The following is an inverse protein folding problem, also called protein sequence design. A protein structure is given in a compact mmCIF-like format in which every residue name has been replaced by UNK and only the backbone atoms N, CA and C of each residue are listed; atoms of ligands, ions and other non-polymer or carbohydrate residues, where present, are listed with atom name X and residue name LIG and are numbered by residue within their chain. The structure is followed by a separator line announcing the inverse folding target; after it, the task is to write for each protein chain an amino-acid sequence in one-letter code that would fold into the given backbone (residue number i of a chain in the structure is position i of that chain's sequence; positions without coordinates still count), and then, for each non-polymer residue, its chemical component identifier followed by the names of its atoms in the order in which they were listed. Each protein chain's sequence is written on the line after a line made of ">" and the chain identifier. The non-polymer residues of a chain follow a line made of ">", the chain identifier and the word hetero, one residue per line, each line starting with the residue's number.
data_IF_342865970612
#
_entry.id   IF_342865970612
#
_cell.length_a   1.000
_cell.length_b   1.000
_cell.length_c   1.000
_cell.angle_alpha   90.00
_cell.angle_beta   90.00
_cell.angle_gamma   90.00
#
_symmetry.space_group_name_H-M   'P 1'
#
loop_
_entity.id
_entity.type
_entity.pdbx_description
1 polymer ?
#
# COMPACT_ATOMS: atom_id res chain seq x y z
N UNK A 1 -5.88 12.37 -47.70
CA UNK A 1 -5.03 12.30 -46.92
C UNK A 1 -5.58 12.72 -45.14
N UNK A 2 -6.07 11.72 -45.03
CA UNK A 2 -7.19 11.56 -43.60
C UNK A 2 -6.20 11.70 -42.34
N UNK A 3 -6.51 13.43 -42.24
CA UNK A 3 -5.62 13.49 -40.52
C UNK A 3 -6.29 12.52 -39.58
N UNK A 4 -6.30 11.37 -38.61
CA UNK A 4 -6.50 10.88 -37.39
C UNK A 4 -6.41 12.02 -36.71
N UNK A 5 -6.99 12.27 -36.02
CA UNK A 5 -7.08 13.87 -35.18
C UNK A 5 -6.83 12.33 -33.71
N UNK A 6 -5.56 12.58 -33.11
CA UNK A 6 -5.46 11.97 -31.96
C UNK A 6 -6.51 12.44 -30.91
N UNK A 7 -7.24 11.45 -30.54
CA UNK A 7 -7.66 11.92 -29.19
C UNK A 7 -7.67 11.97 -28.34
N UNK A 8 -7.33 13.27 -28.05
CA UNK A 8 -6.61 13.42 -26.75
C UNK A 8 -7.48 12.45 -25.67
N UNK A 9 -6.72 11.09 -25.23
CA UNK A 9 -7.48 10.54 -24.27
C UNK A 9 -7.64 11.62 -22.38
N UNK A 10 -8.55 11.48 -22.12
CA UNK A 10 -8.44 11.65 -20.75
C UNK A 10 -7.67 11.10 -19.71
N UNK A 11 -6.68 11.44 -18.78
CA UNK A 11 -5.65 11.11 -18.33
C UNK A 11 -6.74 10.82 -16.55
N UNK A 12 -6.52 9.58 -16.05
CA UNK A 12 -7.67 9.57 -15.19
C UNK A 12 -6.95 8.03 -14.35
N UNK A 13 -6.31 7.98 -13.29
CA UNK A 13 -6.13 6.72 -12.85
C UNK A 13 -7.66 5.67 -12.88
N UNK A 14 -7.25 4.66 -12.68
CA UNK A 14 -8.23 3.20 -12.68
C UNK A 14 -7.40 2.09 -12.11
N UNK A 15 -7.53 1.99 -11.03
CA UNK A 15 -7.13 0.99 -10.54
C UNK A 15 -7.88 0.09 -9.72
N UNK A 16 -6.49 -1.26 -9.02
CA UNK A 16 -7.37 -1.97 -8.56
C UNK A 16 -6.03 -2.48 -7.41
N UNK A 17 -6.80 -2.90 -6.10
CA UNK A 17 -5.90 -3.72 -5.44
C UNK A 17 -5.97 -5.09 -5.64
N UNK A 18 -4.44 -5.82 -5.09
CA UNK A 18 -4.74 -7.38 -5.52
C UNK A 18 -3.78 -7.74 -4.28
N UNK A 19 -5.00 -8.15 -3.21
CA UNK A 19 -4.08 -8.63 -1.74
C UNK A 19 -3.39 -9.90 -2.04
N UNK A 20 -3.13 -10.32 -1.23
CA UNK A 20 -2.68 -11.78 -0.47
C UNK A 20 -3.26 -12.92 -1.18
N UNK A 21 -2.44 -13.89 -2.02
CA UNK A 21 -3.00 -14.69 -2.65
C UNK A 21 -4.26 -15.92 -2.16
N UNK A 22 -4.35 -15.36 -0.48
CA UNK A 22 -4.85 -16.80 0.22
C UNK A 22 -6.15 -15.86 -0.33
N UNK A 23 -6.20 -14.96 -0.61
CA UNK A 23 -7.87 -13.81 -1.05
C UNK A 23 -8.20 -14.45 -2.57
N UNK A 24 -6.97 -14.22 -3.26
CA UNK A 24 -7.26 -13.79 -4.38
C UNK A 24 -6.06 -15.41 -5.30
N UNK A 25 -6.76 -15.63 -6.73
CA UNK A 25 -6.37 -16.58 -7.41
C UNK A 25 -5.47 -15.92 -8.25
N UNK A 26 -4.89 -14.60 -8.84
CA UNK A 26 -4.39 -13.89 -10.07
C UNK A 26 -3.16 -14.54 -10.40
N UNK A 27 -2.13 -14.58 -8.87
CA UNK A 27 -1.16 -14.79 -9.17
C UNK A 27 -0.93 -16.41 -8.83
N UNK A 28 -1.94 -17.48 -9.19
CA UNK A 28 -1.60 -18.66 -8.85
C UNK A 28 -1.30 -19.37 -10.16
N UNK A 29 -1.70 -19.05 -10.93
CA UNK A 29 -1.16 -19.92 -12.37
C UNK A 29 -1.22 -18.50 -13.12
N UNK A 30 -0.03 -19.16 -14.69
CA UNK A 30 -0.02 -18.10 -15.60
C UNK A 30 -1.21 -17.62 -16.21
N UNK A 31 -2.40 -18.81 -16.71
CA UNK A 31 -3.44 -18.69 -17.09
C UNK A 31 -4.27 -17.23 -16.28
N UNK A 32 -4.12 -17.33 -14.89
CA UNK A 32 -5.25 -16.40 -14.25
C UNK A 32 -4.46 -14.97 -14.34
N UNK A 33 -3.13 -14.97 -14.35
CA UNK A 33 -2.51 -13.63 -15.01
C UNK A 33 -2.69 -12.92 -15.90
N UNK A 34 -2.75 -13.95 -17.07
CA UNK A 34 -3.19 -13.20 -18.65
C UNK A 34 -5.11 -12.81 -18.61
N UNK A 35 -5.59 -13.75 -18.18
CA UNK A 35 -7.03 -13.22 -17.61
C UNK A 35 -7.59 -12.61 -17.06
N UNK A 36 -6.80 -11.90 -15.90
CA UNK A 36 -6.82 -11.00 -14.84
C UNK A 36 -6.52 -9.69 -15.22
N UNK A 37 -5.59 -9.60 -16.15
CA UNK A 37 -4.77 -8.14 -16.70
C UNK A 37 -5.72 -8.55 -18.31
N UNK A 38 -6.12 -9.08 -18.93
CA UNK A 38 -7.00 -9.03 -20.17
C UNK A 38 -8.67 -8.68 -19.54
N UNK A 39 -9.18 -8.86 -18.48
CA UNK A 39 -10.11 -8.11 -17.76
C UNK A 39 -9.76 -7.10 -17.49
N UNK A 40 -8.84 -6.18 -16.73
CA UNK A 40 -8.57 -4.98 -16.83
C UNK A 40 -8.51 -4.27 -18.03
N UNK A 41 -7.67 -4.49 -19.17
CA UNK A 41 -7.98 -4.32 -20.00
C UNK A 41 -9.55 -3.87 -20.80
N UNK A 42 -10.13 -4.96 -20.69
CA UNK A 42 -11.49 -4.88 -21.38
C UNK A 42 -12.36 -4.16 -20.43
N UNK A 43 -12.05 -3.74 -19.08
CA UNK A 43 -12.75 -2.45 -18.26
C UNK A 43 -12.18 -1.56 -18.46
N UNK A 44 -11.06 -1.73 -18.89
CA UNK A 44 -10.61 -0.03 -19.16
C UNK A 44 -9.99 0.70 -17.94
N UNK A 45 -9.35 -0.10 -16.95
CA UNK A 45 -8.40 -0.06 -16.01
C UNK A 45 -7.10 0.45 -16.80
N UNK A 46 -5.90 1.12 -15.82
CA UNK A 46 -4.78 1.11 -15.91
C UNK A 46 -3.37 1.23 -15.35
N UNK A 47 -3.90 0.41 -13.65
CA UNK A 47 -3.30 -0.07 -12.45
C UNK A 47 -3.52 -0.74 -12.24
N UNK A 48 -2.25 -1.63 -11.45
CA UNK A 48 -2.60 -2.70 -10.00
C UNK A 48 -1.80 -2.45 -9.38
N UNK A 49 -2.10 -2.47 -7.70
CA UNK A 49 -1.82 -2.27 -6.55
C UNK A 49 -1.60 -3.48 -6.46
N UNK A 50 -0.46 -4.60 -6.18
CA UNK A 50 -0.08 -6.10 -6.02
C UNK A 50 0.66 -6.14 -4.46
N UNK A 51 -0.11 -7.22 -3.65
CA UNK A 51 0.38 -7.27 -2.75
C UNK A 51 2.16 -8.09 -2.57
N UNK A 52 2.71 -7.33 -1.69
CA UNK A 52 4.30 -7.88 -2.37
C UNK A 52 4.90 -7.89 -0.69
N UNK A 53 4.58 -7.71 0.35
CA UNK A 53 4.67 -7.69 1.54
C UNK A 53 3.59 -7.67 2.55
N UNK A 54 3.40 -9.00 3.18
CA UNK A 54 2.27 -9.28 3.96
C UNK A 54 2.18 -10.41 4.76
N UNK A 55 2.51 -10.53 5.97
CA UNK A 55 2.50 -11.75 6.93
C UNK A 55 4.09 -12.14 6.82
N UNK A 56 4.84 -11.48 6.89
CA UNK A 56 6.17 -11.99 7.14
C UNK A 56 6.56 -12.54 6.06
N UNK A 57 6.11 -11.79 5.17
CA UNK A 57 6.41 -12.85 3.14
C UNK A 57 6.41 -12.03 2.34
N UNK A 58 6.94 -12.22 0.92
CA UNK A 58 6.75 -11.32 0.08
C UNK A 58 6.38 -12.29 -1.25
N UNK A 59 6.11 -11.46 -2.13
CA UNK A 59 5.43 -12.05 -3.44
C UNK A 59 6.60 -12.70 -4.32
N UNK A 60 7.74 -12.59 -3.70
CA UNK A 60 9.06 -12.90 -4.68
C UNK A 60 10.04 -13.94 -3.35
N UNK A 61 10.96 -14.75 -3.71
CA UNK A 61 11.83 -14.63 -2.77
C UNK A 61 12.74 -13.64 -2.23
N UNK A 62 12.99 -13.44 -0.80
CA UNK A 62 13.56 -12.66 -0.65
C UNK A 62 14.63 -12.77 0.56
N UNK A 63 15.93 -12.57 -0.23
CA UNK A 63 17.33 -12.34 0.74
C UNK A 63 17.57 -11.40 2.25
N UNK A 64 16.79 -10.34 2.00
CA UNK A 64 16.28 -9.25 2.90
C UNK A 64 15.23 -10.11 4.45
N UNK A 65 14.26 -10.46 3.49
CA UNK A 65 13.19 -11.27 5.00
C UNK A 65 14.00 -12.71 5.51
N UNK A 66 15.05 -13.66 4.60
CA UNK A 66 15.43 -14.27 5.18
C UNK A 66 16.17 -14.22 6.61
N UNK A 67 17.18 -12.94 5.81
CA UNK A 67 18.04 -12.72 6.83
C UNK A 67 17.49 -12.34 8.29
N UNK A 68 16.26 -11.77 7.82
CA UNK A 68 15.73 -11.31 9.77
C UNK A 68 14.38 -11.75 10.22
N UNK A 69 14.41 -13.45 9.64
CA UNK A 69 14.06 -13.94 10.20
C UNK A 69 14.23 -15.37 10.76
N UNK A 70 13.58 -16.09 11.56
CA UNK A 70 14.19 -17.61 11.75
C UNK A 70 14.01 -18.42 10.79
N UNK A 71 13.30 -18.68 9.32
CA UNK A 71 13.09 -19.39 8.28
C UNK A 71 14.17 -19.94 8.04
N UNK A 72 14.01 -21.26 7.71
CA UNK A 72 15.36 -22.05 7.04
C UNK A 72 15.54 -22.25 5.60
N UNK A 73 14.90 -22.13 4.54
CA UNK A 73 15.09 -21.92 3.65
C UNK A 73 14.31 -20.47 2.49
N UNK A 74 15.07 -19.93 1.82
CA UNK A 74 14.09 -18.82 0.71
C UNK A 74 13.22 -18.93 0.66
N UNK A 75 12.65 -20.41 -0.12
CA UNK A 75 11.22 -20.68 -0.44
C UNK A 75 10.28 -20.01 0.53
N UNK A 76 10.72 -20.16 2.25
CA UNK A 76 9.95 -19.59 3.20
C UNK A 76 9.11 -18.28 3.25
N UNK A 77 9.92 -17.82 2.62
CA UNK A 77 9.89 -15.89 2.71
C UNK A 77 8.86 -15.82 1.59
N UNK A 78 8.54 -16.80 0.41
CA UNK A 78 7.69 -16.44 -0.78
C UNK A 78 6.16 -16.86 -0.72
N UNK A 79 5.28 -15.74 -0.35
CA UNK A 79 4.48 -16.23 -0.64
C UNK A 79 3.26 -16.97 -1.54
N UNK A 80 3.79 -16.86 -3.11
CA UNK A 80 3.55 -18.08 -3.98
C UNK A 80 4.16 -19.24 -3.68
N UNK A 81 5.30 -19.48 -3.07
CA UNK A 81 5.78 -20.96 -3.14
C UNK A 81 4.85 -22.10 -3.10
N UNK A 82 3.84 -21.97 -2.44
CA UNK A 82 3.04 -23.42 -2.57
C UNK A 82 2.28 -23.37 -3.69
N UNK A 83 2.41 -22.31 -4.46
CA UNK A 83 1.67 -22.53 -6.23
C UNK A 83 2.52 -22.81 -7.03
N UNK A 84 3.51 -22.29 -6.89
CA UNK A 84 4.89 -22.67 -8.25
C UNK A 84 4.81 -24.26 -8.80
N UNK A 85 4.53 -24.96 -8.37
CA UNK A 85 4.15 -26.03 -9.39
C UNK A 85 3.25 -25.99 -10.12
N UNK A 86 2.05 -25.68 -9.73
CA UNK A 86 0.96 -25.35 -10.81
C UNK A 86 1.19 -24.54 -11.47
N UNK A 87 1.88 -23.34 -11.50
CA UNK A 87 2.11 -22.40 -12.24
C UNK A 87 1.89 -22.22 -13.78
N UNK A 88 2.53 -23.46 -14.01
CA UNK A 88 2.98 -23.46 -15.89
C UNK A 88 1.41 -24.34 -16.22
N UNK A 89 0.55 -24.72 -15.40
CA UNK A 89 -0.53 -25.23 -15.87
C UNK A 89 -1.89 -24.50 -15.98
N UNK A 90 -2.42 -24.49 -16.69
CA UNK A 90 -2.62 -25.09 -18.19
C UNK A 90 -1.83 -24.70 -18.99
N UNK A 91 -1.33 -23.06 -18.86
CA UNK A 91 -0.60 -22.75 -19.98
C UNK A 91 0.90 -22.40 -19.40
N UNK A 92 1.76 -22.48 -20.24
CA UNK A 92 3.46 -22.62 -20.23
C UNK A 92 4.01 -21.12 -19.77
N UNK A 93 4.23 -20.48 -18.82
CA UNK A 93 4.66 -19.53 -18.34
C UNK A 93 5.92 -18.76 -19.16
N UNK A 94 6.26 -17.80 -19.48
CA UNK A 94 7.44 -17.35 -20.84
C UNK A 94 8.75 -17.33 -19.28
N UNK A 95 8.80 -16.78 -18.25
CA UNK A 95 9.58 -16.34 -17.18
C UNK A 95 9.73 -17.69 -16.03
N UNK A 96 8.33 -18.60 -16.11
CA UNK A 96 8.27 -19.37 -14.74
C UNK A 96 7.99 -18.46 -13.82
N UNK A 97 8.57 -16.95 -13.21
CA UNK A 97 8.03 -15.71 -12.39
C UNK A 97 6.67 -15.07 -12.69
N UNK A 98 5.66 -15.33 -11.47
CA UNK A 98 4.57 -15.10 -11.48
C UNK A 98 4.50 -12.89 -11.17
N UNK A 99 5.23 -12.81 -10.89
CA UNK A 99 5.85 -11.16 -10.56
C UNK A 99 6.07 -10.65 -12.43
N UNK A 100 6.59 -11.40 -12.61
CA UNK A 100 7.64 -10.79 -13.53
C UNK A 100 6.51 -11.12 -14.86
N UNK A 101 6.28 -12.14 -15.04
CA UNK A 101 4.35 -12.05 -16.15
C UNK A 101 3.74 -10.92 -16.27
N UNK A 102 3.12 -10.99 -14.26
CA UNK A 102 1.83 -9.98 -13.86
C UNK A 102 2.62 -8.40 -14.95
N UNK A 103 4.24 -8.16 -14.78
CA UNK A 103 4.61 -6.73 -15.22
C UNK A 103 4.29 -6.81 -16.75
N UNK A 104 4.81 -7.98 -17.20
CA UNK A 104 4.60 -7.84 -18.77
C UNK A 104 3.96 -7.83 -19.70
N UNK A 105 2.32 -8.93 -18.93
CA UNK A 105 1.55 -9.24 -19.39
C UNK A 105 0.78 -7.39 -19.23
N UNK A 106 0.48 -6.71 -18.11
CA UNK A 106 -0.21 -5.37 -17.75
C UNK A 106 0.75 -4.61 -18.59
N UNK A 107 1.92 -4.37 -19.14
CA UNK A 107 2.67 -3.25 -19.83
C UNK A 107 2.21 -3.40 -21.46
N UNK A 108 1.86 -4.77 -21.49
CA UNK A 108 1.46 -5.17 -22.95
C UNK A 108 0.43 -4.23 -23.28
N UNK A 109 -0.28 -3.82 -22.03
CA UNK A 109 -1.84 -3.02 -22.58
C UNK A 109 -1.66 -1.76 -21.94
N UNK A 110 -0.59 -1.35 -21.48
CA UNK A 110 -0.34 -0.21 -20.91
C UNK A 110 -1.11 -0.12 -19.45
N UNK A 111 -1.03 -0.90 -18.38
CA UNK A 111 -1.72 -0.76 -17.23
C UNK A 111 -0.28 -1.01 -16.54
N UNK A 112 -0.04 0.45 -15.90
CA UNK A 112 0.75 0.20 -14.38
C UNK A 112 1.12 -0.99 -13.54
N UNK A 113 1.73 -1.11 -12.69
CA UNK A 113 2.04 -2.40 -11.45
C UNK A 113 2.96 -1.30 -10.65
N UNK A 114 2.32 -1.63 -9.60
CA UNK A 114 2.63 -1.07 -8.06
C UNK A 114 3.13 -1.92 -7.07
N UNK A 115 3.94 -1.99 -6.39
CA UNK A 115 4.29 -2.84 -5.37
C UNK A 115 3.95 -2.59 -4.14
N UNK A 116 2.76 -2.69 -3.67
CA UNK A 116 2.17 -2.71 -2.20
C UNK A 116 2.58 -3.25 -0.85
N UNK A 117 3.19 -2.95 -0.55
CA UNK A 117 3.83 -3.17 0.90
C UNK A 117 2.86 -2.88 2.39
N UNK A 118 1.29 -4.08 1.91
CA UNK A 118 0.24 -3.83 3.06
C UNK A 118 0.79 -3.85 4.41
N UNK A 119 1.48 -5.04 4.66
CA UNK A 119 1.94 -4.66 6.23
C UNK A 119 2.91 -3.50 6.84
N UNK A 120 4.11 -3.33 6.02
CA UNK A 120 4.63 -2.19 6.25
C UNK A 120 4.92 -2.65 7.38
N UNK A 121 4.91 -1.99 8.67
CA UNK A 121 5.67 -1.95 9.95
C UNK A 121 4.81 -2.76 10.87
N UNK A 122 3.26 -3.31 10.40
CA UNK A 122 2.33 -4.33 11.46
C UNK A 122 3.43 -5.61 10.71
N UNK A 123 3.24 -6.11 11.68
CA UNK A 123 4.17 -7.49 12.31
C UNK A 123 2.96 -8.79 12.34
N UNK A 124 1.94 -8.47 12.74
CA UNK A 124 0.69 -9.45 12.64
C UNK A 124 -0.74 -8.96 12.89
N UNK A 125 -2.23 -9.35 12.20
CA UNK A 125 -3.12 -9.19 12.54
C UNK A 125 -3.66 -9.88 13.69
N UNK A 126 -3.24 -10.57 14.64
CA UNK A 126 -3.12 -11.19 15.97
C UNK A 126 -1.80 -11.22 16.97
N UNK A 127 -1.72 -11.26 18.13
CA UNK A 127 -0.70 -10.97 18.91
C UNK A 127 0.60 -11.88 18.55
N UNK A 128 1.47 -10.54 17.83
CA UNK A 128 2.61 -11.30 17.44
C UNK A 128 3.39 -11.08 18.91
N UNK A 129 4.47 -12.37 18.87
CA UNK A 129 5.40 -12.97 19.84
C UNK A 129 7.00 -13.86 18.74
N UNK A 130 7.72 -14.10 19.85
CA UNK A 130 9.30 -14.77 18.84
C UNK A 130 8.67 -16.00 18.81
N UNK A 131 7.46 -16.39 19.17
CA UNK A 131 6.70 -18.35 19.13
C UNK A 131 5.91 -18.05 17.95
N UNK A 132 5.30 -17.32 17.35
CA UNK A 132 4.70 -17.44 16.38
C UNK A 132 5.16 -16.09 15.24
N UNK A 133 5.50 -14.92 15.22
CA UNK A 133 6.11 -14.66 14.34
C UNK A 133 7.79 -14.55 13.96
N UNK A 134 7.85 -14.88 13.08
CA UNK A 134 9.84 -15.20 12.48
C UNK A 134 10.26 -14.40 12.22
N UNK A 135 9.70 -13.11 12.06
CA UNK A 135 10.89 -11.44 11.98
C UNK A 135 11.14 -11.06 13.74
N UNK A 136 10.08 -11.43 14.87
CA UNK A 136 10.07 -11.30 16.22
C UNK A 136 11.30 -12.83 16.55
N UNK A 137 10.89 -13.93 16.27
CA UNK A 137 11.96 -15.36 16.69
C UNK A 137 13.28 -14.54 16.31
N UNK A 138 13.32 -13.79 15.20
CA UNK A 138 14.91 -13.84 15.23
C UNK A 138 15.51 -12.43 16.06
N UNK A 139 14.71 -11.31 16.03
CA UNK A 139 14.50 -10.08 16.53
C UNK A 139 13.77 -9.68 17.02
N UNK A 140 13.69 -10.54 18.54
CA UNK A 140 12.94 -10.08 19.70
C UNK A 140 12.53 -8.94 20.28
N UNK A 141 13.62 -7.94 19.68
CA UNK A 141 13.60 -6.67 20.44
C UNK A 141 12.90 -5.27 19.45
N UNK A 142 12.29 -6.04 18.06
CA UNK A 142 11.55 -5.31 17.09
C UNK A 142 10.11 -5.25 17.52
N UNK A 143 9.65 -5.58 18.51
CA UNK A 143 8.49 -5.19 19.04
C UNK A 143 7.91 -4.20 19.26
N UNK A 144 7.35 -3.56 18.40
CA UNK A 144 6.63 -2.09 19.17
C UNK A 144 6.02 -2.38 20.70
N UNK A 145 6.31 -1.53 21.83
CA UNK A 145 5.54 -1.56 23.12
C UNK A 145 4.97 -0.37 23.12
N UNK A 146 3.43 -0.45 23.77
CA UNK A 146 2.27 -0.13 24.13
C UNK A 146 2.96 0.97 25.72
N UNK A 147 2.25 2.17 26.37
CA UNK A 147 2.03 2.73 27.14
C UNK A 147 1.94 1.86 28.27
N UNK A 148 1.10 1.00 28.07
CA UNK A 148 1.12 -0.50 29.01
C UNK A 148 1.38 -1.66 28.85
N UNK A 149 2.79 -1.38 28.51
CA UNK A 149 4.41 -2.42 28.80
C UNK A 149 3.71 -3.54 27.86
N UNK A 150 2.54 -3.61 27.08
CA UNK A 150 2.37 -4.70 26.05
C UNK A 150 2.65 -4.15 24.61
N UNK A 151 2.80 -5.40 23.77
CA UNK A 151 2.61 -5.10 22.45
C UNK A 151 2.05 -4.11 22.04
N UNK A 152 2.37 -3.60 21.00
CA UNK A 152 1.12 -2.24 20.55
C UNK A 152 0.38 -2.55 20.06
N UNK A 153 -1.23 -1.87 19.89
CA UNK A 153 -2.31 -2.18 19.21
C UNK A 153 -3.20 -1.12 19.40
N UNK A 154 -4.29 -0.61 18.24
CA UNK A 154 -5.19 0.05 18.77
C UNK A 154 -6.79 -0.43 18.68
N UNK A 155 -6.36 -1.76 18.08
CA UNK A 155 -7.70 -2.66 18.10
C UNK A 155 -8.03 -3.82 18.60
N UNK A 156 -6.74 -4.38 19.20
CA UNK A 156 -6.98 -6.01 19.40
C UNK A 156 -6.39 -6.60 18.40
N UNK A 157 -6.10 -6.47 17.35
CA UNK A 157 -6.28 -6.76 15.92
C UNK A 157 -4.42 -6.64 15.56
N UNK A 158 -4.28 -5.29 15.16
CA UNK A 158 -3.10 -5.09 14.14
C UNK A 158 -1.77 -4.66 15.56
N UNK A 159 -1.08 -5.42 15.32
CA UNK A 159 0.74 -5.12 16.09
C UNK A 159 1.18 -5.23 15.35
N UNK A 160 2.27 -4.15 15.70
CA UNK A 160 3.68 -3.58 15.68
C UNK A 160 4.95 -4.29 15.64
N UNK A 161 5.05 -4.33 14.68
CA UNK A 161 7.27 -3.70 14.76
C UNK A 161 7.17 -1.87 15.91
N UNK A 162 8.46 -2.04 16.16
CA UNK A 162 8.81 -0.65 16.55
C UNK A 162 9.56 -0.09 15.65
N UNK A 163 8.57 0.77 14.80
CA UNK A 163 8.97 1.83 13.28
C UNK A 163 9.72 2.83 14.05
N UNK A 164 10.38 3.26 15.27
CA UNK A 164 11.00 4.35 15.62
C UNK A 164 12.28 3.77 15.99
N UNK A 165 12.93 2.19 15.57
CA UNK A 165 13.63 1.80 15.29
C UNK A 165 14.58 1.42 14.18
N UNK A 166 16.01 2.34 13.99
CA UNK A 166 16.51 2.68 12.99
C UNK A 166 16.82 0.89 12.02
N UNK A 167 17.18 -0.03 12.85
CA UNK A 167 17.07 -1.59 12.24
C UNK A 167 15.82 -1.77 11.78
N UNK A 168 14.77 -1.52 12.64
CA UNK A 168 13.36 -1.95 11.39
C UNK A 168 12.98 -1.15 10.10
N UNK A 169 13.33 0.12 10.47
CA UNK A 169 13.71 0.98 9.66
C UNK A 169 14.35 0.62 7.97
N UNK A 170 15.89 0.17 8.58
CA UNK A 170 16.18 -0.37 7.49
C UNK A 170 16.20 -1.65 7.00
N UNK A 171 15.22 -2.25 7.63
CA UNK A 171 14.78 -3.70 6.88
C UNK A 171 13.86 -3.63 6.09
N UNK A 172 12.74 -2.56 6.20
CA UNK A 172 11.55 -2.11 5.22
C UNK A 172 12.71 -1.75 4.07
N UNK A 173 13.30 -0.30 4.32
CA UNK A 173 14.12 0.09 2.99
C UNK A 173 14.68 -0.94 2.12
N UNK A 174 15.57 -2.23 2.78
CA UNK A 174 16.27 -3.01 2.21
C UNK A 174 15.02 -4.02 1.54
N UNK A 175 13.84 -4.38 2.27
CA UNK A 175 13.08 -4.94 1.16
C UNK A 175 12.63 -4.46 -0.24
N UNK A 176 11.98 -3.42 0.35
CA UNK A 176 11.66 -2.09 -0.58
C UNK A 176 12.33 -2.09 -2.11
N UNK A 177 13.95 -2.10 -1.44
CA UNK A 177 14.74 -1.87 -2.23
C UNK A 177 15.27 -3.45 -3.06
N UNK A 178 14.89 -4.12 -2.10
CA UNK A 178 15.67 -5.42 -3.01
C UNK A 178 14.18 -5.89 -4.37
N UNK A 179 12.87 -5.47 -3.84
CA UNK A 179 11.74 -5.89 -4.63
C UNK A 179 11.88 -4.74 -6.23
N UNK A 180 12.46 -3.96 -5.82
CA UNK A 180 12.18 -3.02 -6.91
C UNK A 180 13.92 -3.33 -7.67
N UNK A 181 14.98 -4.13 -7.00
CA UNK A 181 16.58 -4.50 -8.01
C UNK A 181 15.69 -5.62 -8.76
N UNK A 182 14.82 -6.17 -8.08
CA UNK A 182 14.26 -7.89 -8.80
C UNK A 182 13.52 -7.47 -9.79
N UNK A 183 12.18 -6.65 -9.57
CA UNK A 183 11.77 -6.26 -10.62
C UNK A 183 11.54 -4.74 -11.15
N UNK A 184 12.80 -4.54 -12.10
CA UNK A 184 13.09 -3.41 -12.72
C UNK A 184 12.10 -2.59 -13.79
N UNK A 185 11.16 -3.19 -14.34
CA UNK A 185 10.29 -2.24 -14.70
C UNK A 185 8.90 -2.73 -13.67
N UNK A 186 8.63 -2.61 -12.63
CA UNK A 186 7.78 -2.16 -11.90
C UNK A 186 7.83 -0.90 -11.88
N UNK A 187 6.55 -0.10 -11.99
CA UNK A 187 5.86 1.58 -12.56
C UNK A 187 6.08 2.35 -10.85
N UNK A 188 6.00 1.64 -9.52
CA UNK A 188 6.01 2.23 -8.31
C UNK A 188 5.57 1.23 -7.04
N UNK A 189 5.88 1.79 -5.94
CA UNK A 189 5.66 1.34 -4.95
C UNK A 189 4.70 2.17 -4.45
N UNK A 190 3.43 1.53 -3.56
CA UNK A 190 2.61 2.24 -2.20
C UNK A 190 2.85 1.39 -1.00
N UNK A 191 3.02 2.03 -0.06
CA UNK A 191 2.85 1.89 1.28
C UNK A 191 1.26 1.94 2.11
N UNK A 192 0.85 1.35 2.74
CA UNK A 192 -0.53 1.40 2.97
C UNK A 192 -0.74 2.21 4.66
N UNK A 193 -2.19 2.31 4.67
CA UNK A 193 -2.16 2.52 6.06
C UNK A 193 -1.53 2.20 7.48
N UNK A 194 -0.44 1.28 7.10
CA UNK A 194 0.77 0.80 7.55
C UNK A 194 2.30 0.95 7.54
N UNK A 195 2.32 1.95 6.77
CA UNK A 195 3.44 2.47 6.38
C UNK A 195 3.84 3.99 5.84
N UNK A 196 4.45 4.55 6.28
CA UNK A 196 4.91 4.34 7.59
C UNK A 196 3.45 4.49 8.55
N UNK A 197 3.57 4.24 9.53
CA UNK A 197 2.81 4.05 11.02
C UNK A 197 3.25 3.25 12.09
N UNK A 198 2.47 3.70 13.13
CA UNK A 198 2.65 2.99 14.74
C UNK A 198 0.98 3.21 15.32
N UNK A 199 0.49 2.30 15.82
CA UNK A 199 -0.51 3.16 17.00
C UNK A 199 -0.17 4.19 17.68
N UNK A 200 -1.34 4.93 17.74
CA UNK A 200 -0.76 6.20 18.76
C UNK A 200 0.01 5.72 20.16
N UNK A 201 -0.46 4.98 20.81
CA UNK A 201 -0.50 4.30 21.93
C UNK A 201 1.59 3.29 21.97
N UNK A 202 1.95 3.75 21.12
CA UNK A 202 3.36 3.20 21.01
C UNK A 202 4.25 3.98 21.47
N UNK A 203 5.29 3.46 21.07
CA UNK A 203 7.35 4.05 21.63
C UNK A 203 7.70 3.77 22.93
N UNK A 204 7.01 2.67 24.01
CA UNK A 204 7.22 2.56 24.90
C UNK A 204 8.20 1.59 25.31
N UNK A 205 8.73 1.24 23.88
CA UNK A 205 9.92 0.16 24.42
C UNK A 205 10.76 0.96 24.81
N UNK A 206 12.19 -0.28 24.99
CA UNK A 206 13.75 0.37 25.72
C UNK A 206 14.23 1.01 24.70
N UNK A 207 14.40 1.01 23.30
CA UNK A 207 15.27 1.42 22.28
C UNK A 207 14.92 2.99 22.20
N UNK A 208 13.22 3.11 22.24
CA UNK A 208 12.58 4.27 21.66
C UNK A 208 12.70 5.63 23.00
N UNK A 209 12.54 4.87 24.57
CA UNK A 209 12.62 5.40 25.58
C UNK A 209 14.13 5.88 25.29
N UNK A 210 15.18 5.08 25.45
CA UNK A 210 16.57 5.66 25.59
C UNK A 210 16.76 6.42 24.43
N UNK A 211 16.08 6.19 23.20
CA UNK A 211 16.23 7.64 22.33
C UNK A 211 15.90 8.70 22.60
N UNK A 212 15.03 8.54 23.04
CA UNK A 212 13.88 10.06 23.63
C UNK A 212 15.07 10.54 24.64
N UNK A 213 15.28 10.06 25.89
CA UNK A 213 15.83 10.59 26.78
C UNK A 213 17.28 10.96 26.36
N UNK A 214 17.71 10.85 25.16
CA UNK A 214 18.87 11.12 24.49
C UNK A 214 18.76 12.45 23.72
N UNK A 215 17.92 12.83 23.47
CA UNK A 215 17.52 13.73 22.64
C UNK A 215 16.60 14.71 23.46
N UNK A 216 16.33 14.45 24.83
CA UNK A 216 15.59 15.35 25.65
C UNK A 216 16.28 15.77 27.23
N UNK A 217 17.65 15.85 27.07
CA UNK A 217 18.44 15.90 28.16
C UNK A 217 17.98 15.03 29.59
N UNK A 218 17.94 13.32 29.33
CA UNK A 218 17.58 12.64 30.14
C UNK A 218 16.19 12.42 30.69
N UNK A 219 14.92 13.19 29.86
CA UNK A 219 13.61 12.86 30.76
C UNK A 219 13.05 11.57 29.97
N UNK A 220 12.48 11.19 30.94
CA UNK A 220 11.44 10.04 30.22
C UNK A 220 10.21 10.83 29.17
N UNK A 221 9.63 9.79 28.71
CA UNK A 221 8.14 9.88 27.83
C UNK A 221 7.35 9.92 29.17
N UNK A 222 6.03 11.10 28.62
CA UNK A 222 5.29 11.25 29.36
C UNK A 222 4.45 9.64 29.28
N UNK A 223 3.97 9.71 30.82
CA UNK A 223 2.86 8.03 30.71
C UNK A 223 1.75 8.64 30.01
N UNK A 224 0.64 9.94 29.68
CA UNK A 224 0.01 10.07 28.98
C UNK A 224 0.22 10.22 27.05
N UNK A 225 0.29 9.35 26.75
CA UNK A 225 0.65 8.58 25.26
C UNK A 225 0.06 9.82 24.17
N UNK A 226 -0.78 10.69 24.40
CA UNK A 226 -1.39 11.43 23.25
C UNK A 226 -0.83 13.17 24.05
N UNK A 227 0.18 13.07 24.99
CA UNK A 227 1.17 14.46 25.49
C UNK A 227 1.28 14.66 24.11
N UNK A 228 1.55 16.33 23.64
CA UNK A 228 1.54 16.89 22.23
C UNK A 228 2.98 16.40 21.65
N UNK A 229 3.89 17.00 22.40
CA UNK A 229 5.29 17.25 22.51
C UNK A 229 5.50 15.68 21.89
N UNK A 230 5.21 14.70 23.01
CA UNK A 230 5.15 12.87 22.39
C UNK A 230 4.65 12.81 21.19
N UNK A 231 3.45 13.07 20.89
CA UNK A 231 3.08 12.66 19.65
C UNK A 231 4.09 13.35 18.05
N UNK A 232 4.25 14.75 19.00
CA UNK A 232 4.90 15.33 17.74
C UNK A 232 5.89 14.54 17.48
N UNK A 233 7.09 14.55 18.32
CA UNK A 233 8.56 13.42 17.71
C UNK A 233 8.58 11.98 17.53
N UNK A 234 7.21 11.40 17.65
CA UNK A 234 7.04 10.13 17.28
C UNK A 234 6.55 10.37 15.73
N UNK A 235 5.96 11.16 15.55
CA UNK A 235 5.39 11.73 13.69
C UNK A 235 6.81 12.34 13.12
N UNK A 236 8.23 12.70 13.98
CA UNK A 236 8.65 13.41 12.99
C UNK A 236 10.07 12.01 12.83
N UNK A 237 10.12 11.36 13.46
CA UNK A 237 10.50 10.09 13.52
C UNK A 237 9.79 9.32 12.46
N UNK A 238 8.33 8.96 12.02
CA UNK A 238 7.98 8.18 10.88
C UNK A 238 8.03 9.46 9.71
N UNK A 239 7.96 10.89 9.57
CA UNK A 239 8.35 10.98 8.59
C UNK A 239 9.27 11.42 7.82
N UNK A 240 10.57 11.22 8.78
CA UNK A 240 11.95 11.13 8.30
C UNK A 240 11.93 9.72 7.55
N UNK A 241 11.35 8.64 8.25
CA UNK A 241 11.50 7.96 7.12
C UNK A 241 11.04 8.14 5.65
N UNK A 242 9.80 8.43 5.90
CA UNK A 242 9.18 8.66 4.92
C UNK A 242 9.53 8.71 3.36
N UNK A 243 10.97 10.17 4.25
CA UNK A 243 11.88 11.20 2.75
C UNK A 243 12.48 10.12 2.62
N UNK A 244 13.13 9.33 4.12
CA UNK A 244 14.48 8.37 3.44
C UNK A 244 14.19 7.02 2.54
N UNK A 245 12.64 7.20 2.74
CA UNK A 245 12.02 5.92 2.12
C UNK A 245 12.06 6.62 0.39
N UNK A 246 11.24 7.67 0.37
CA UNK A 246 10.80 8.43 -0.81
C UNK A 246 12.64 8.63 -1.99
N UNK A 247 13.54 9.04 -1.04
CA UNK A 247 15.13 9.47 -1.44
C UNK A 247 15.95 8.05 -1.70
N UNK A 248 15.56 7.10 -1.32
CA UNK A 248 16.00 5.35 -1.59
C UNK A 248 15.45 5.45 -2.91
N UNK A 249 14.06 5.05 -2.90
CA UNK A 249 13.43 4.62 -4.33
C UNK A 249 13.93 5.79 -5.53
N UNK A 250 13.95 7.25 -5.01
CA UNK A 250 14.46 7.60 -6.26
C UNK A 250 15.58 7.68 -6.80
N UNK A 251 16.46 7.03 -5.76
CA UNK A 251 18.10 6.60 -6.04
C UNK A 251 18.16 5.68 -6.43
N UNK A 252 17.23 4.57 -6.92
CA UNK A 252 17.26 3.82 -7.31
C UNK A 252 17.06 3.63 -9.19
N UNK A 253 15.54 4.10 -9.16
CA UNK A 253 15.22 4.88 -10.35
C UNK A 253 14.29 5.81 -10.03
N UNK A 254 14.58 7.16 -10.55
CA UNK A 254 13.44 8.54 -10.62
C UNK A 254 11.91 8.21 -11.25
N UNK A 255 11.84 7.21 -12.44
CA UNK A 255 10.39 7.05 -12.74
C UNK A 255 9.85 6.43 -11.85
N UNK A 256 10.15 5.26 -10.86
CA UNK A 256 9.76 4.85 -10.07
C UNK A 256 8.77 5.72 -8.73
N UNK A 257 7.42 5.60 -9.06
CA UNK A 257 6.42 6.29 -8.32
C UNK A 257 6.36 6.03 -6.89
N UNK A 258 6.29 7.03 -6.07
CA UNK A 258 6.43 6.49 -4.60
C UNK A 258 4.62 6.97 -4.08
N UNK A 259 4.09 5.98 -3.74
CA UNK A 259 3.00 6.15 -3.84
C UNK A 259 2.49 5.94 -2.02
N UNK A 260 1.13 6.47 -1.69
CA UNK A 260 0.75 5.89 0.13
C UNK A 260 -0.56 6.11 -0.06
N UNK A 261 -1.04 4.98 0.52
CA UNK A 261 -2.73 4.65 1.02
C UNK A 261 -3.27 4.78 2.41
N UNK A 262 -3.25 5.74 2.99
CA UNK A 262 -3.32 5.99 4.16
C UNK A 262 -4.94 6.04 4.65
N UNK A 263 -5.71 5.81 5.65
CA UNK A 263 -6.63 6.29 6.24
C UNK A 263 -6.61 7.49 6.04
N UNK A 264 -8.46 7.93 5.91
CA UNK A 264 -8.32 9.46 6.17
C UNK A 264 -7.76 10.71 7.50
N UNK A 265 -7.20 11.38 6.89
CA UNK A 265 -6.97 12.51 7.98
C UNK A 265 -7.76 13.10 8.79
N UNK A 266 -7.88 13.24 10.19
CA UNK A 266 -6.83 13.22 11.08
C UNK A 266 -7.08 12.06 11.49
N UNK A 267 -8.14 11.03 11.28
CA UNK A 267 -7.91 9.59 12.01
C UNK A 267 -6.76 8.92 12.27
N UNK A 268 -6.32 9.15 10.60
CA UNK A 268 -4.86 7.91 10.47
C UNK A 268 -3.52 8.58 11.41
N UNK A 269 -3.85 9.52 11.80
CA UNK A 269 -2.57 10.46 12.76
C UNK A 269 -2.89 10.51 14.17
N UNK A 270 -4.43 10.42 14.74
CA UNK A 270 -4.79 9.98 16.10
C UNK A 270 -4.75 8.58 16.26
N UNK A 271 -5.22 7.30 15.04
CA UNK A 271 -4.69 6.20 16.02
C UNK A 271 -3.44 5.67 15.14
N UNK A 272 -3.23 5.94 14.13
CA UNK A 272 -2.05 5.13 13.35
C UNK A 272 -0.34 6.28 13.27
N UNK A 273 -0.58 7.50 13.52
CA UNK A 273 0.66 7.79 13.56
C UNK A 273 1.38 8.51 12.30
N UNK A 274 0.23 8.11 11.21
CA UNK A 274 0.39 8.64 10.12
C UNK A 274 -0.22 10.50 9.48
N UNK A 275 0.51 10.95 9.29
CA UNK A 275 0.42 12.65 8.75
C UNK A 275 0.86 12.42 7.48
N UNK A 276 0.00 12.15 6.91
CA UNK A 276 0.00 12.28 4.96
C UNK A 276 0.14 13.78 4.49
N UNK A 277 -0.48 14.60 5.44
CA UNK A 277 -0.41 16.16 4.93
C UNK A 277 0.40 16.48 4.94
N UNK A 278 1.58 16.40 5.42
CA UNK A 278 2.90 16.05 5.73
C UNK A 278 3.90 15.69 4.54
N UNK A 279 3.45 14.56 3.97
CA UNK A 279 4.39 13.85 3.18
C UNK A 279 4.12 14.67 1.67
N UNK A 280 2.98 14.83 1.40
CA UNK A 280 2.21 15.91 0.32
C UNK A 280 2.93 17.09 0.76
N UNK A 281 2.95 18.04 1.57
CA UNK A 281 3.40 19.19 1.74
C UNK A 281 5.18 19.50 0.76
N UNK A 282 5.88 18.15 2.00
CA UNK A 282 7.16 18.10 1.91
C UNK A 282 7.62 17.15 -0.02
N UNK A 283 6.38 17.14 -0.62
CA UNK A 283 6.22 16.88 -1.76
C UNK A 283 7.26 15.09 -2.12
N UNK A 284 7.40 14.49 -0.88
CA UNK A 284 7.57 12.85 -1.30
C UNK A 284 6.67 12.01 -1.32
N UNK A 285 5.30 12.64 -1.81
CA UNK A 285 4.02 11.66 -2.55
C UNK A 285 3.65 11.85 -3.92
N UNK A 286 3.96 10.64 -4.23
CA UNK A 286 3.79 10.98 -5.70
C UNK A 286 1.92 10.18 -6.08
N UNK A 287 2.09 10.24 -5.22
CA UNK A 287 0.48 9.19 -5.80
C UNK A 287 -0.24 9.16 -4.34
N UNK A 288 -0.89 9.53 -3.61
CA UNK A 288 -2.06 9.25 -2.25
C UNK A 288 -3.42 9.06 -2.80
N UNK A 289 -3.12 8.04 -2.53
CA UNK A 289 -4.74 7.02 -2.54
C UNK A 289 -5.64 6.46 -1.15
N UNK A 290 -5.80 7.74 -0.96
CA UNK A 290 -6.73 7.72 0.58
C UNK A 290 -8.01 6.99 0.21
N UNK A 291 -7.49 5.83 1.84
CA UNK A 291 -8.74 5.00 1.67
C UNK A 291 -10.11 5.75 2.20
N UNK A 292 -10.77 6.19 1.51
CA UNK A 292 -12.12 6.62 1.63
C UNK A 292 -13.29 5.70 1.63
N UNK A 293 -13.11 4.86 2.33
CA UNK A 293 -14.19 3.13 2.53
C UNK A 293 -15.41 3.68 3.30
N UNK A 294 -16.46 4.27 2.64
CA UNK A 294 -17.89 4.61 2.90
C UNK A 294 -19.01 3.52 2.04
N UNK A 295 -19.99 3.12 2.65
CA UNK A 295 -20.98 2.21 2.15
C UNK A 295 -21.98 3.60 1.45
N UNK A 296 -21.98 4.76 2.34
CA UNK A 296 -22.85 5.07 1.27
C UNK A 296 -22.26 6.75 0.93
N UNK A 297 -22.78 7.03 -0.62
CA UNK A 297 -22.22 8.24 -1.37
C UNK A 297 -21.88 9.42 -0.34
N UNK A 298 -22.97 9.68 0.32
CA UNK A 298 -23.10 11.24 1.19
C UNK A 298 -21.81 11.39 1.88
N UNK A 299 -21.58 10.34 3.22
CA UNK A 299 -20.33 9.83 4.15
C UNK A 299 -19.06 9.77 2.73
N UNK A 300 -19.07 9.04 1.14
CA UNK A 300 -18.34 9.37 0.36
C UNK A 300 -17.66 10.46 0.47
N UNK A 301 -18.58 11.47 -0.26
CA UNK A 301 -18.29 13.09 -0.19
C UNK A 301 -17.67 13.29 0.53
N UNK A 302 -18.41 13.73 1.37
CA UNK A 302 -17.51 14.08 2.85
C UNK A 302 -16.68 13.49 2.87
N UNK A 303 -15.87 12.39 2.72
CA UNK A 303 -15.01 11.99 3.56
C UNK A 303 -13.49 11.99 2.42
N UNK A 304 -13.59 12.08 1.48
CA UNK A 304 -12.98 12.69 0.18
C UNK A 304 -12.86 14.17 -0.33
N UNK A 305 -14.09 14.83 -0.11
CA UNK A 305 -13.69 16.95 0.31
C UNK A 305 -13.25 17.08 1.54
N UNK A 306 -13.09 16.03 2.74
CA UNK A 306 -12.28 16.60 3.59
C UNK A 306 -10.70 16.31 3.36
N UNK A 307 -10.58 15.12 2.94
CA UNK A 307 -8.98 14.51 2.56
C UNK A 307 -8.34 15.63 1.93
N UNK A 308 -9.20 16.14 0.59
CA UNK A 308 -8.62 17.33 -0.57
C UNK A 308 -8.44 18.63 0.01
N UNK A 309 -8.97 19.16 1.25
CA UNK A 309 -8.64 20.44 2.19
C UNK A 309 -7.29 20.24 2.89
N UNK A 310 -6.84 19.09 3.31
CA UNK A 310 -5.70 18.96 3.31
C UNK A 310 -4.07 18.75 2.47
N UNK A 311 -4.57 18.63 1.01
CA UNK A 311 -3.82 18.67 -0.02
C UNK A 311 -3.27 19.55 -0.48
N UNK A 312 -1.70 20.26 0.04
CA UNK A 312 -1.22 21.32 0.12
C UNK A 312 0.42 20.55 -0.67
N UNK A 313 0.43 20.39 -1.66
CA UNK A 313 1.65 19.88 -2.36
C UNK A 313 2.23 21.81 -2.84
N UNK A 314 3.92 21.42 -3.06
CA UNK A 314 5.11 22.04 -2.82
C UNK A 314 4.37 23.10 -4.59
N UNK A 315 4.99 24.79 -4.29
CA UNK A 315 4.82 25.16 -5.29
C UNK A 315 5.04 24.73 -6.62
N UNK A 316 4.47 24.31 -8.13
CA UNK A 316 4.81 23.56 -9.05
C UNK A 316 5.02 22.24 -9.12
N UNK A 317 4.82 21.60 -8.01
CA UNK A 317 4.35 19.92 -7.91
C UNK A 317 3.12 19.57 -8.21
N UNK A 318 2.71 18.96 -9.34
CA UNK A 318 1.53 18.38 -9.40
C UNK A 318 1.18 17.04 -8.23
N UNK A 319 0.42 17.19 -7.79
CA UNK A 319 0.07 16.13 -6.16
C UNK A 319 -1.39 15.04 -7.41
N UNK A 320 -1.37 13.98 -7.39
CA UNK A 320 -2.25 12.89 -7.63
C UNK A 320 -2.60 12.31 -6.35
N UNK A 321 -3.93 12.64 -6.23
CA UNK A 321 -5.17 12.42 -5.39
C UNK A 321 -6.27 11.03 -5.85
N UNK A 322 -6.11 9.68 -5.40
CA UNK A 322 -7.35 9.35 -6.13
C UNK A 322 -7.38 8.07 -4.44
N UNK A 323 -9.17 8.59 -4.22
CA UNK A 323 -9.68 7.81 -3.16
C UNK A 323 -9.39 6.70 -3.66
N UNK A 324 -9.46 5.71 -2.38
CA UNK A 324 -9.91 4.10 -2.15
C UNK A 324 -11.70 4.13 -2.10
N UNK A 325 -11.89 3.16 -2.80
CA UNK A 325 -13.21 2.49 -3.10
C UNK A 325 -13.21 1.12 -2.97
N UNK A 326 -14.19 1.13 -1.81
CA UNK A 326 -14.77 -0.71 -1.33
C UNK A 326 -15.20 -1.20 -2.82
N UNK A 327 -15.17 -2.03 -3.36
CA UNK A 327 -15.90 -3.21 -4.34
C UNK A 327 -16.17 -4.51 -3.19
N UNK A 328 -15.21 -5.18 -2.75
CA UNK A 328 -15.40 -6.12 -1.98
C UNK A 328 -14.69 -6.19 -0.53
N UNK A 329 -15.44 -6.89 0.77
CA UNK A 329 -14.55 -6.53 1.85
C UNK A 329 -15.34 -7.92 2.75
N UNK A 330 -14.28 -9.15 3.25
CA UNK A 330 -15.23 -10.04 4.02
C UNK A 330 -16.42 -11.18 3.44
N UNK A 331 -16.01 -11.38 2.15
CA UNK A 331 -17.02 -12.31 0.86
C UNK A 331 -17.99 -10.81 0.55
N UNK A 332 -18.75 -9.91 0.89
CA UNK A 332 -19.55 -8.93 0.57
C UNK A 332 -19.00 -8.05 -0.35
N UNK A 333 -20.21 -8.10 -1.44
CA UNK A 333 -19.38 -6.61 -2.00
C UNK A 333 -20.65 -5.63 -1.98
N UNK A 334 -19.76 -4.60 -2.79
CA UNK A 334 -20.43 -3.41 -2.34
C UNK A 334 -21.74 -2.68 -3.27
N UNK A 335 -22.43 -2.15 -3.19
CA UNK A 335 -24.02 -2.09 -3.81
C UNK A 335 -23.48 -1.37 -4.78
N UNK A 336 -23.80 -1.82 -6.11
CA UNK A 336 -23.48 -1.42 -7.48
C UNK A 336 -24.25 0.36 -7.99
N UNK A 337 -25.71 0.35 -7.31
CA UNK A 337 -25.83 2.28 -7.27
C UNK A 337 -25.03 2.42 -6.35
N UNK A 338 -24.52 2.58 -5.43
CA UNK A 338 -23.73 3.47 -4.77
C UNK A 338 -22.28 3.61 -4.99
N UNK A 339 -21.94 2.49 -5.45
CA UNK A 339 -20.49 2.33 -6.20
C UNK A 339 -20.67 3.60 -7.45
N UNK A 340 -21.38 3.47 -8.14
CA UNK A 340 -22.02 4.28 -9.62
C UNK A 340 -21.86 5.99 -8.64
N UNK A 341 -22.25 6.08 -8.03
CA UNK A 341 -22.61 7.30 -7.20
C UNK A 341 -21.16 7.90 -6.66
N UNK A 342 -20.50 6.77 -6.05
CA UNK A 342 -18.95 7.38 -5.73
C UNK A 342 -17.80 7.75 -6.69
N UNK A 343 -17.88 6.30 -7.89
CA UNK A 343 -17.12 7.37 -8.98
C UNK A 343 -17.85 8.92 -9.03
N UNK A 344 -18.94 8.82 -9.58
CA UNK A 344 -19.17 10.18 -9.95
C UNK A 344 -18.96 11.23 -9.44
N UNK A 345 -18.69 11.01 -7.89
CA UNK A 345 -18.60 11.72 -6.98
C UNK A 345 -16.86 12.41 -7.00
N UNK A 346 -16.19 11.44 -7.50
CA UNK A 346 -14.55 11.64 -7.68
C UNK A 346 -14.56 12.34 -8.71
N UNK A 347 -15.24 12.41 -10.15
CA UNK A 347 -15.58 12.82 -11.13
C UNK A 347 -15.59 14.84 -10.82
N UNK A 348 -16.78 14.82 -10.25
CA UNK A 348 -18.14 16.14 -9.76
C UNK A 348 -16.86 16.93 -8.95
N UNK A 349 -15.93 16.21 -7.65
CA UNK A 349 -14.76 16.31 -7.05
C UNK A 349 -13.23 16.68 -7.62
N UNK A 350 -13.23 16.56 -9.50
CA UNK A 350 -11.71 16.90 -9.96
C UNK A 350 -10.54 15.65 -9.11
N UNK A 351 -11.18 14.56 -9.09
CA UNK A 351 -10.23 13.34 -8.22
C UNK A 351 -9.24 13.29 -9.63
N UNK A 352 -8.35 12.93 -9.13
CA UNK A 352 -7.28 12.10 -10.55
C UNK A 352 -7.92 10.82 -10.75
N UNK A 353 -8.87 10.14 -10.16
CA UNK A 353 -9.29 9.17 -10.64
C UNK A 353 -9.80 7.62 -9.25
N UNK A 354 -9.58 7.34 -8.90
CA UNK A 354 -10.05 5.80 -8.11
C UNK A 354 -8.88 4.45 -8.14
N UNK A 355 -8.53 4.00 -6.86
CA UNK A 355 -8.59 2.76 -7.19
C UNK A 355 -9.40 1.71 -6.28
N UNK A 356 -10.21 0.22 -6.39
CA UNK A 356 -10.83 -0.17 -6.09
C UNK A 356 -10.42 -1.93 -5.03
N UNK A 357 -10.36 -1.49 -4.04
CA UNK A 357 -10.46 -2.45 -3.25
C UNK A 357 -11.87 -3.76 -2.50
N UNK A 358 -11.35 -4.94 -3.42
CA UNK A 358 -10.54 -5.19 -4.35
C UNK A 358 -10.92 -6.14 -5.60
N UNK A 359 -9.95 -6.40 -6.13
CA UNK A 359 -9.88 -7.29 -7.81
C UNK A 359 -11.22 -8.15 -7.73
N UNK A 360 -11.30 -9.17 -6.80
CA UNK A 360 -12.36 -10.04 -6.68
C UNK A 360 -13.77 -9.51 -7.35
N UNK A 361 -14.19 -7.98 -6.21
CA UNK A 361 -15.62 -7.33 -7.07
C UNK A 361 -15.40 -7.07 -8.07
N UNK A 362 -14.43 -7.70 -9.14
CA UNK A 362 -14.31 -7.11 -10.39
C UNK A 362 -15.10 -8.83 -11.38
N UNK A 363 -15.16 -9.88 -10.76
CA UNK A 363 -15.78 -10.91 -11.18
C UNK A 363 -17.79 -11.03 -10.92
N UNK A 364 -18.18 -9.49 -10.31
CA UNK A 364 -19.63 -9.28 -10.88
C UNK A 364 -19.85 -8.83 -10.87
N UNK A 365 -20.99 -9.37 -11.57
CA UNK A 365 -21.84 -8.98 -13.09
C UNK A 365 -22.46 -7.50 -13.37
N UNK A 366 -22.81 -7.08 -12.14
CA UNK A 366 -23.42 -6.19 -11.34
C UNK A 366 -22.82 -5.05 -11.27
N UNK A 367 -21.59 -5.27 -10.70
CA UNK A 367 -20.24 -4.09 -10.88
C UNK A 367 -19.26 -4.29 -12.37
N UNK A 368 -19.29 -5.05 -13.29
CA UNK A 368 -18.88 -5.16 -14.61
C UNK A 368 -19.80 -4.31 -14.86
N UNK A 369 -20.86 -4.06 -14.90
CA UNK A 369 -22.14 -3.32 -15.67
C UNK A 369 -21.15 -1.97 -15.62
N UNK A 370 -21.78 -1.71 -14.44
CA UNK A 370 -21.46 -0.33 -13.61
C UNK A 370 -19.61 0.55 -13.68
N UNK A 371 -18.71 -0.60 -13.88
CA UNK A 371 -17.64 0.02 -14.72
C UNK A 371 -17.80 0.19 -15.95
N UNK A 372 -18.07 -0.45 -16.55
CA UNK A 372 -18.70 -0.45 -18.43
C UNK A 372 -19.06 0.91 -18.62
N UNK A 373 -20.05 0.94 -17.94
CA UNK A 373 -20.84 2.22 -17.86
C UNK A 373 -19.92 3.17 -17.69
N UNK A 374 -19.29 3.65 -16.77
CA UNK A 374 -17.90 4.54 -16.30
C UNK A 374 -17.53 5.03 -16.80
N UNK A 375 -16.63 4.03 -17.65
CA UNK A 375 -15.37 3.28 -18.06
C UNK A 375 -15.66 3.59 -19.86
N UNK A 376 -16.17 4.21 -20.73
CA UNK A 376 -16.51 3.51 -21.79
C UNK A 376 -15.49 3.49 -22.91
N UNK A 377 -14.75 4.81 -22.39
CA UNK A 377 -13.08 4.80 -23.56
C UNK A 377 -12.00 4.38 -22.22
N UNK A 378 -10.73 4.03 -22.79
CA UNK A 378 -9.34 4.25 -21.94
C UNK A 378 -8.95 5.44 -21.55
N UNK A 379 -8.18 5.39 -20.44
CA UNK A 379 -7.83 6.66 -19.98
C UNK A 379 -6.30 6.67 -19.60
N UNK A 380 -5.61 7.56 -20.55
CA UNK A 380 -3.71 7.42 -20.08
C UNK A 380 -3.61 7.95 -18.61
N UNK A 381 -2.69 6.78 -17.90
CA UNK A 381 -2.32 6.92 -16.60
C UNK A 381 -1.59 8.76 -16.44
N UNK A 382 -1.79 9.22 -15.38
CA UNK A 382 -1.18 10.59 -15.48
C UNK A 382 0.24 10.72 -15.21
N UNK A 383 1.28 11.41 -16.12
CA UNK A 383 2.33 12.06 -15.64
C UNK A 383 2.54 12.75 -14.55
N UNK A 384 3.40 12.92 -13.73
CA UNK A 384 3.78 13.59 -13.03
C UNK A 384 4.49 14.54 -13.59
#
# INVERSE_FOLDING_TARGET
>A
MSCIQSKNLQESIRGVWVPDPQYTDVLKTYKNVVNFVSTLDSLNFNSIYVVSYALSKTIYPSAVLLSNTNYAHIDSTNMLAPFRAQYNVPMKSPTGDPVKDLITEAHKRNIKVFFWYEFGFMADIKLATPENNPILAKNPKWVGIGNDNKPANYNNHDYYFNAFDPDVQQYILDLISEGIKRYPNVDGIQGDDRLPAMCINSGYDVKTIEKYKSEHNGQIPPENFKDSAWVRWRLDILNTFGETLYNKVKSIDPKIMVSFAPNPYPWCKDNLMQEWPQWVSDGICDLLAVQCYRTDSLSYRNTVSQAQSFIKPPIGKKQLFVPGIILMVSGEISDANELKKQVLINRDLKTNGEIFFYNEGLRKPEIIKVIKELYPEKAVFPKL
#
